data_IF_896593477707
#
_entry.id   IF_896593477707
#
_cell.length_a   1.000
_cell.length_b   1.000
_cell.length_c   1.000
_cell.angle_alpha   90.00
_cell.angle_beta   90.00
_cell.angle_gamma   90.00
#
_symmetry.space_group_name_H-M   'P 1'
#
loop_
_entity.id
_entity.type
_entity.pdbx_description
1 polymer ?
#
# COMPACT_ATOMS: atom_id res chain seq x y z
N UNK A 1 13.45 52.84 -13.82
CA UNK A 1 13.61 52.04 -13.22
C UNK A 1 11.86 51.40 -12.61
N UNK A 2 11.54 50.25 -13.29
CA UNK A 2 11.99 48.81 -13.34
C UNK A 2 12.26 48.40 -12.27
N UNK A 3 11.71 47.53 -12.08
CA UNK A 3 12.38 46.10 -11.10
C UNK A 3 11.83 46.39 -9.56
N UNK A 4 10.41 46.01 -8.79
CA UNK A 4 10.46 45.61 -7.61
C UNK A 4 9.02 44.53 -7.41
N UNK A 5 8.95 43.98 -8.53
CA UNK A 5 7.45 42.87 -9.06
C UNK A 5 8.21 41.73 -9.27
N UNK A 6 8.68 40.87 -8.35
CA UNK A 6 8.90 39.87 -8.61
C UNK A 6 9.81 38.92 -7.30
N UNK A 7 9.08 38.75 -6.76
CA UNK A 7 10.01 38.09 -5.33
C UNK A 7 8.74 38.03 -4.08
N UNK A 8 7.24 37.58 -4.44
CA UNK A 8 6.62 36.53 -3.94
C UNK A 8 7.48 35.10 -5.00
N UNK A 9 8.12 35.05 -4.42
CA UNK A 9 8.29 33.23 -4.91
C UNK A 9 7.63 32.54 -3.45
N UNK A 10 6.75 31.66 -4.42
CA UNK A 10 5.66 30.99 -3.57
C UNK A 10 6.77 29.76 -3.15
N UNK A 11 7.57 29.71 -2.30
CA UNK A 11 7.62 28.16 -1.69
C UNK A 11 6.36 27.20 -1.22
N UNK A 12 5.47 26.87 -2.22
CA UNK A 12 4.73 25.52 -1.92
C UNK A 12 6.02 24.67 -1.76
N UNK A 13 6.68 24.23 -0.76
CA UNK A 13 7.34 23.58 -0.21
C UNK A 13 6.14 22.25 -0.34
N UNK A 14 5.36 21.53 -1.26
CA UNK A 14 4.59 20.41 -1.35
C UNK A 14 5.27 19.17 -0.45
N UNK A 15 5.10 19.16 0.57
CA UNK A 15 5.45 17.83 1.24
C UNK A 15 4.39 17.62 0.44
N UNK A 16 4.70 16.66 -0.79
CA UNK A 16 3.59 15.78 -1.21
C UNK A 16 3.76 14.50 -0.66
N UNK A 17 3.18 14.25 0.04
CA UNK A 17 3.14 13.31 1.48
C UNK A 17 3.79 11.82 0.84
N UNK A 18 4.75 11.68 1.34
CA UNK A 18 5.69 10.33 0.65
C UNK A 18 6.10 9.22 1.31
N UNK A 19 4.83 8.81 1.46
CA UNK A 19 4.04 7.93 1.51
C UNK A 19 3.03 7.41 0.65
N UNK A 20 2.69 7.08 -1.02
CA UNK A 20 2.42 7.88 -1.86
C UNK A 20 0.79 7.56 -1.94
N UNK A 21 0.44 8.46 -0.94
CA UNK A 21 -0.98 8.31 -0.51
C UNK A 21 -1.44 6.99 0.36
N UNK A 22 -2.83 7.21 0.95
CA UNK A 22 -3.54 5.83 1.98
C UNK A 22 -3.94 4.88 1.08
N UNK A 23 -3.33 3.87 1.41
CA UNK A 23 -4.00 2.47 0.91
C UNK A 23 -5.28 2.54 1.48
N UNK A 24 -6.43 1.69 0.80
CA UNK A 24 -7.97 1.25 0.78
C UNK A 24 -8.08 -0.07 0.27
N UNK A 25 -7.94 -0.61 0.86
CA UNK A 25 -8.52 -2.52 0.87
C UNK A 25 -10.23 -2.65 0.84
N UNK A 26 -10.76 -2.53 0.04
CA UNK A 26 -12.47 -2.56 0.21
C UNK A 26 -12.82 -4.29 -0.23
N UNK A 27 -13.32 -5.25 0.85
CA UNK A 27 -13.50 -6.64 0.43
C UNK A 27 -14.79 -6.28 0.26
N UNK A 28 -15.52 -6.20 -1.10
CA UNK A 28 -17.41 -6.02 -1.23
C UNK A 28 -17.71 -7.53 -1.30
N UNK A 29 -16.80 -8.82 -1.60
CA UNK A 29 -17.25 -10.02 -1.61
C UNK A 29 -17.96 -10.71 -0.07
N UNK A 30 -19.11 -11.32 -0.24
CA UNK A 30 -20.14 -11.62 0.80
C UNK A 30 -19.44 -13.03 1.51
N UNK A 31 -18.64 -13.91 0.66
CA UNK A 31 -18.19 -15.15 0.76
C UNK A 31 -16.41 -15.29 1.05
N UNK A 32 -15.69 -14.43 0.76
CA UNK A 32 -14.48 -14.90 0.76
C UNK A 32 -13.43 -13.52 1.54
N UNK A 33 -12.37 -14.24 2.80
CA UNK A 33 -11.71 -13.00 3.45
C UNK A 33 -10.51 -13.03 2.64
N UNK A 34 -10.28 -11.15 2.82
CA UNK A 34 -9.21 -11.34 1.86
C UNK A 34 -7.90 -11.60 2.82
N UNK A 35 -6.32 -12.42 2.42
CA UNK A 35 -5.50 -12.36 2.90
C UNK A 35 -4.61 -12.18 1.81
N UNK A 36 -3.97 -11.39 2.53
CA UNK A 36 -2.84 -10.67 1.86
C UNK A 36 -1.58 -9.58 2.34
N UNK A 37 -0.50 -9.71 2.00
CA UNK A 37 0.63 -9.17 1.94
C UNK A 37 0.84 -7.61 1.34
N UNK A 38 0.76 -6.47 2.21
CA UNK A 38 0.65 -5.20 1.50
C UNK A 38 2.50 -5.42 1.31
N UNK A 39 2.66 -4.41 0.28
CA UNK A 39 3.69 -3.96 -0.61
C UNK A 39 3.86 -2.58 -1.06
N UNK A 40 5.41 -1.75 -0.33
CA UNK A 40 5.80 -0.40 -0.62
C UNK A 40 6.48 -0.33 -1.36
N UNK A 41 7.11 -0.09 -2.43
CA UNK A 41 8.69 0.32 -3.05
C UNK A 41 8.84 2.10 -3.22
N UNK A 42 9.93 2.22 -4.00
CA UNK A 42 10.47 3.14 -4.81
C UNK A 42 10.55 3.09 -6.01
N UNK A 43 9.85 3.82 -6.37
CA UNK A 43 9.23 4.07 -8.09
C UNK A 43 10.65 4.47 -8.96
N UNK A 44 11.21 5.44 -8.45
CA UNK A 44 12.11 6.18 -8.97
C UNK A 44 13.39 6.14 -8.47
N UNK A 45 13.31 5.35 -7.63
CA UNK A 45 14.96 4.94 -6.80
C UNK A 45 15.40 4.04 -6.90
N UNK A 46 15.13 2.89 -7.74
CA UNK A 46 15.64 2.01 -8.48
C UNK A 46 15.00 0.61 -7.20
N UNK A 47 13.60 0.52 -7.23
CA UNK A 47 12.73 -0.58 -6.57
C UNK A 47 12.99 -0.79 -4.84
N UNK A 48 14.15 0.16 -4.45
CA UNK A 48 14.36 0.32 -2.89
C UNK A 48 14.29 1.95 -2.47
N UNK A 49 13.79 1.65 -1.21
CA UNK A 49 13.83 0.71 0.00
C UNK A 49 12.34 -0.02 -0.23
N UNK A 50 11.90 -1.38 -0.33
CA UNK A 50 11.07 -2.19 -0.40
C UNK A 50 10.75 -2.77 0.92
N UNK A 51 9.30 -2.82 1.02
CA UNK A 51 8.39 -2.55 2.33
C UNK A 51 7.43 -3.56 2.40
N UNK A 52 7.54 -4.49 3.19
CA UNK A 52 6.10 -5.28 3.74
C UNK A 52 5.92 -5.08 4.52
N UNK A 53 4.32 -5.81 4.48
CA UNK A 53 3.39 -6.00 6.04
C UNK A 53 4.47 -7.26 6.51
N UNK A 54 4.59 -7.20 8.04
CA UNK A 54 5.33 -8.64 8.44
C UNK A 54 4.27 -9.16 9.93
N UNK A 55 3.43 -8.16 10.78
CA UNK A 55 2.75 -8.54 11.90
C UNK A 55 1.86 -7.49 11.96
N UNK A 56 0.49 -8.27 11.57
CA UNK A 56 0.34 -9.84 11.25
C UNK A 56 1.09 -10.17 9.47
N UNK A 57 1.32 -11.32 9.07
CA UNK A 57 1.37 -11.99 7.78
C UNK A 57 0.35 -13.13 8.08
N UNK A 58 -0.83 -12.97 6.78
CA UNK A 58 -1.14 -12.05 6.09
C UNK A 58 -1.85 -10.61 6.98
N UNK A 59 -1.94 -9.59 6.44
CA UNK A 59 -3.03 -8.76 6.31
C UNK A 59 -4.68 -9.51 6.24
N UNK A 60 -5.49 -9.69 6.90
CA UNK A 60 -6.67 -10.05 6.80
C UNK A 60 -7.72 -8.68 6.91
N UNK A 61 -8.58 -8.72 5.69
CA UNK A 61 -9.41 -7.95 5.52
C UNK A 61 -10.83 -8.84 5.06
N UNK A 62 -11.97 -8.82 6.56
CA UNK A 62 -12.83 -9.70 5.98
C UNK A 62 -13.81 -9.43 4.82
N UNK A 63 -14.72 -10.41 4.46
CA UNK A 63 -15.79 -10.33 3.52
C UNK A 63 -16.57 -9.40 4.26
N UNK A 64 -16.82 -8.16 3.36
CA UNK A 64 -17.72 -7.00 3.44
C UNK A 64 -17.01 -5.61 3.80
N UNK A 65 -15.87 -5.99 4.62
CA UNK A 65 -14.74 -4.84 5.48
C UNK A 65 -14.18 -3.95 4.73
N UNK A 66 -13.66 -3.12 5.21
CA UNK A 66 -12.87 -2.49 4.66
C UNK A 66 -11.71 -1.95 5.77
N UNK A 67 -10.15 -2.06 4.75
CA UNK A 67 -8.91 -1.50 5.48
C UNK A 67 -8.49 -0.35 4.99
N UNK A 68 -7.78 0.55 5.75
CA UNK A 68 -7.35 2.17 5.73
C UNK A 68 -5.84 1.93 6.16
N UNK A 69 -4.92 2.25 5.48
CA UNK A 69 -3.73 2.29 5.94
C UNK A 69 -3.31 4.02 5.50
N UNK A 70 -3.32 4.96 5.84
CA UNK A 70 -2.75 6.23 5.87
C UNK A 70 -1.46 6.49 5.72
N UNK A 71 -0.74 5.78 6.83
CA UNK A 71 0.71 5.56 6.16
C UNK A 71 1.54 4.35 7.15
N UNK A 72 2.38 4.32 7.23
CA UNK A 72 2.89 2.66 7.61
C UNK A 72 3.08 3.05 9.34
N UNK A 73 2.76 4.01 10.39
CA UNK A 73 2.73 4.58 11.33
C UNK A 73 1.46 4.72 11.95
N UNK A 74 0.55 5.74 11.76
CA UNK A 74 -0.68 5.96 11.42
C UNK A 74 -1.91 4.86 11.84
N UNK A 75 -2.03 4.28 10.65
CA UNK A 75 -2.89 3.18 10.64
C UNK A 75 -2.65 2.37 11.60
N UNK A 76 -1.68 1.95 12.58
CA UNK A 76 -1.68 1.31 13.67
C UNK A 76 -2.65 1.37 14.85
N UNK A 77 -3.19 3.25 14.84
CA UNK A 77 -3.93 2.97 15.38
C UNK A 77 -5.42 3.83 14.96
N UNK A 78 -5.68 3.63 13.82
CA UNK A 78 -6.91 4.49 13.02
C UNK A 78 -7.18 3.16 11.71
N UNK A 79 -6.81 2.34 11.62
CA UNK A 79 -7.32 1.00 11.22
C UNK A 79 -7.64 -0.08 11.84
N UNK A 80 -9.21 -0.96 11.50
CA UNK A 80 -9.26 -1.88 12.48
C UNK A 80 -8.29 -2.84 12.12
N UNK A 81 -7.87 -3.15 11.20
CA UNK A 81 -7.01 -3.68 10.89
C UNK A 81 -5.71 -3.57 10.72
N UNK A 82 -4.86 -3.28 11.66
CA UNK A 82 -3.42 -2.57 12.03
C UNK A 82 -2.33 -3.38 11.67
N UNK A 83 -0.73 -2.95 10.99
CA UNK A 83 -0.05 -3.59 11.03
C UNK A 83 1.13 -3.29 12.14
N UNK A 84 1.58 -4.18 13.06
CA UNK A 84 2.61 -3.59 14.57
C UNK A 84 3.73 -3.63 14.01
N UNK A 85 4.65 -4.55 12.83
CA UNK A 85 5.43 -4.16 12.07
C UNK A 85 5.73 -4.89 10.64
N UNK A 86 6.84 -3.41 10.28
CA UNK A 86 7.51 -4.13 8.80
C UNK A 86 8.56 -4.30 8.42
N UNK A 87 8.60 -5.37 7.11
CA UNK A 87 9.94 -5.93 6.96
C UNK A 87 10.57 -4.88 5.84
N UNK A 88 11.48 -4.61 5.85
CA UNK A 88 12.24 -3.63 4.96
C UNK A 88 13.62 -3.95 4.86
N UNK A 89 13.71 -4.18 3.56
CA UNK A 89 15.16 -4.20 2.59
C UNK A 89 15.45 -3.03 1.87
N UNK A 90 16.65 -2.17 1.83
CA UNK A 90 16.95 -1.04 1.77
C UNK A 90 17.68 -1.04 0.54
N UNK A 91 17.73 -2.05 0.01
CA UNK A 91 18.84 -2.45 -1.65
C UNK A 91 19.30 -3.66 -1.57
N UNK A 92 19.41 -3.96 -3.23
CA UNK A 92 19.46 -5.36 -3.63
C UNK A 92 21.09 -5.96 -2.94
N UNK A 93 20.36 -7.40 -2.17
CA UNK A 93 20.98 -7.94 -1.58
C UNK A 93 21.10 -7.36 -0.26
N UNK A 94 20.37 -6.97 0.73
CA UNK A 94 20.54 -6.87 1.69
C UNK A 94 19.41 -7.41 2.04
N UNK A 95 19.58 -7.90 3.98
CA UNK A 95 18.98 -8.46 4.51
C UNK A 95 17.51 -8.04 4.74
N UNK A 96 16.62 -8.47 4.94
CA UNK A 96 15.34 -7.88 5.47
C UNK A 96 15.28 -7.24 6.76
N UNK A 97 14.83 -6.15 6.75
CA UNK A 97 15.05 -6.12 8.51
C UNK A 97 13.50 -5.11 9.25
N UNK A 98 13.02 -5.99 10.30
CA UNK A 98 11.67 -5.85 11.08
C UNK A 98 11.89 -4.54 11.69
N UNK A 99 10.92 -3.22 11.49
CA UNK A 99 10.72 -2.40 11.79
C UNK A 99 9.29 -2.31 12.37
N UNK A 100 9.58 -1.37 13.63
CA UNK A 100 8.24 -1.93 14.13
C UNK A 100 7.15 -0.28 13.62
N UNK A 101 5.92 -0.47 13.57
CA UNK A 101 5.08 0.90 13.18
C UNK A 101 5.50 2.00 13.36
N UNK A 102 5.79 2.56 14.41
CA UNK A 102 6.50 3.64 15.22
C UNK A 102 7.86 3.70 14.67
N UNK A 103 8.70 3.04 13.91
CA UNK A 103 10.30 3.42 13.81
C UNK A 103 10.56 4.88 13.06
N UNK A 104 11.30 5.80 13.47
CA UNK A 104 11.53 6.92 12.84
C UNK A 104 11.12 6.84 11.44
N UNK A 105 12.30 6.36 10.86
CA UNK A 105 12.07 5.97 9.31
C UNK A 105 11.03 6.16 8.65
N UNK A 106 9.72 5.12 9.11
CA UNK A 106 8.49 5.00 8.75
C UNK A 106 7.44 5.94 8.91
N UNK A 107 7.57 6.42 10.28
CA UNK A 107 6.77 7.58 10.55
C UNK A 107 7.05 8.55 9.10
N UNK A 108 5.51 9.28 9.30
CA UNK A 108 5.40 10.65 8.58
C UNK A 108 6.53 11.44 8.12
N UNK A 109 7.04 11.63 7.22
CA UNK A 109 8.58 12.40 7.20
C UNK A 109 9.59 11.87 7.14
N UNK A 110 9.67 10.37 7.63
CA UNK A 110 10.87 9.66 7.51
C UNK A 110 11.26 9.39 6.72
N UNK A 111 12.56 8.96 6.03
CA UNK A 111 13.14 8.75 4.90
C UNK A 111 12.70 7.49 4.09
N UNK A 112 12.03 6.49 4.83
CA UNK A 112 11.22 5.77 3.97
C UNK A 112 10.02 5.54 3.73
N UNK A 113 8.90 6.26 4.38
CA UNK A 113 8.09 6.74 4.57
C UNK A 113 8.49 8.08 3.11
N UNK A 114 9.24 8.75 3.05
CA UNK A 114 9.00 9.71 1.94
C UNK A 114 9.80 9.40 0.20
N UNK A 115 10.38 7.90 0.31
CA UNK A 115 10.68 7.57 -0.56
C UNK A 115 9.69 6.00 -1.18
N UNK A 116 8.72 5.96 -0.51
CA UNK A 116 8.37 4.86 -1.54
C UNK A 116 6.44 5.30 -1.44
N UNK A 117 5.70 4.56 -1.61
CA UNK A 117 4.27 4.04 -2.39
C UNK A 117 3.95 2.94 -1.96
N UNK A 118 2.43 2.76 -1.97
CA UNK A 118 2.14 1.56 -2.31
C UNK A 118 1.90 0.68 -3.74
N UNK A 119 2.10 -0.50 -3.45
CA UNK A 119 2.86 -0.88 -4.90
C UNK A 119 2.12 -2.42 -5.10
N UNK A 120 1.80 -3.04 -4.56
CA UNK A 120 1.26 -4.63 -4.63
C UNK A 120 0.51 -4.93 -3.74
N UNK A 121 -0.32 -6.16 -3.23
CA UNK A 121 -0.06 -6.86 -2.76
C UNK A 121 -0.50 -8.35 -3.37
N UNK A 122 0.25 -9.33 -3.04
CA UNK A 122 0.18 -10.63 -2.77
C UNK A 122 -0.93 -11.46 -1.76
N UNK A 123 -2.19 -11.64 -2.77
CA UNK A 123 -3.18 -12.35 -1.70
C UNK A 123 -3.82 -14.10 -2.20
N UNK A 124 -4.44 -14.39 -1.17
CA UNK A 124 -5.32 -15.11 -1.55
C UNK A 124 -6.64 -15.30 -0.72
N UNK A 125 -8.11 -15.53 -1.45
CA UNK A 125 -8.86 -15.55 -0.50
C UNK A 125 -9.34 -16.91 0.12
N UNK A 126 -10.31 -16.37 1.03
CA UNK A 126 -9.99 -17.45 2.25
C UNK A 126 -11.62 -17.60 2.15
N UNK A 127 -12.53 -18.72 2.29
CA UNK A 127 -14.43 -18.60 2.74
C UNK A 127 -14.12 -18.11 4.15
N UNK A 128 -15.49 -17.06 3.95
CA UNK A 128 -15.42 -16.51 5.24
C UNK A 128 -15.33 -16.67 6.85
N UNK A 129 -14.45 -16.20 7.57
CA UNK A 129 -14.64 -16.64 8.65
C UNK A 129 -13.78 -17.73 9.23
N UNK A 130 -13.28 -18.92 7.81
CA UNK A 130 -12.90 -19.68 7.98
C UNK A 130 -10.84 -19.88 7.37
N UNK A 131 -10.27 -20.98 7.84
CA UNK A 131 -8.77 -21.09 7.32
C UNK A 131 -8.63 -21.88 5.92
N UNK A 132 -10.08 -22.30 5.21
CA UNK A 132 -9.88 -22.79 4.27
C UNK A 132 -9.80 -22.12 3.04
N UNK A 133 -8.35 -21.95 2.09
CA UNK A 133 -8.24 -21.12 1.03
C UNK A 133 -9.52 -21.72 -0.10
N UNK A 134 -9.81 -20.70 -1.00
CA UNK A 134 -10.87 -20.51 -2.13
C UNK A 134 -9.00 -20.29 -3.62
N UNK A 135 -9.04 -21.77 -3.55
CA UNK A 135 -7.49 -22.29 -5.07
C UNK A 135 -7.90 -21.28 -6.22
N UNK A 136 -9.09 -20.68 -6.58
CA UNK A 136 -9.04 -19.94 -8.31
C UNK A 136 -9.11 -18.39 -8.08
N UNK A 137 -9.05 -18.12 -6.73
CA UNK A 137 -9.32 -16.41 -6.60
C UNK A 137 -7.82 -16.05 -5.42
N UNK A 138 -6.78 -15.92 -6.15
CA UNK A 138 -5.60 -15.39 -5.76
C UNK A 138 -4.18 -14.69 -6.46
N UNK A 139 -3.38 -13.92 -6.27
CA UNK A 139 -2.15 -13.49 -7.22
C UNK A 139 -1.80 -12.41 -6.65
N UNK A 140 -0.60 -12.18 -7.14
CA UNK A 140 -0.05 -10.87 -7.26
C UNK A 140 -1.02 -9.61 -8.03
N UNK A 141 -1.13 -8.78 -7.23
CA UNK A 141 -1.96 -7.46 -8.12
C UNK A 141 -1.19 -6.31 -7.38
N UNK A 142 -0.91 -5.26 -8.82
CA UNK A 142 -0.50 -4.03 -8.24
C UNK A 142 -0.91 -3.28 -9.30
N UNK A 143 -0.22 -1.90 -8.68
CA UNK A 143 0.16 -0.96 -9.79
C UNK A 143 1.24 -1.52 -11.22
N UNK A 144 0.47 -1.44 -12.39
CA UNK A 144 0.81 -1.70 -13.28
C UNK A 144 2.08 -0.59 -13.85
N UNK A 145 1.90 0.29 -13.49
CA UNK A 145 2.71 1.34 -14.06
C UNK A 145 4.53 1.17 -13.32
N UNK A 146 4.50 0.26 -11.73
CA UNK A 146 5.46 0.08 -11.21
C UNK A 146 6.66 -0.48 -12.30
N UNK A 147 7.79 0.43 -12.05
CA UNK A 147 9.02 -0.38 -12.59
C UNK A 147 9.77 -1.55 -12.39
N UNK A 148 9.48 -1.92 -11.15
CA UNK A 148 10.02 -2.90 -10.57
C UNK A 148 9.59 -4.15 -10.26
N UNK A 149 8.22 -4.53 -10.29
CA UNK A 149 7.47 -5.63 -10.93
C UNK A 149 6.05 -5.16 -11.98
N UNK A 150 6.61 -6.42 -12.52
CA UNK A 150 4.81 -6.55 -13.45
C UNK A 150 3.85 -7.47 -12.87
N UNK A 151 3.17 -6.45 -11.91
CA UNK A 151 1.62 -7.08 -11.72
C UNK A 151 0.32 -6.34 -12.30
N UNK A 152 -0.44 -7.25 -12.90
CA UNK A 152 -1.75 -7.00 -13.58
C UNK A 152 -2.32 -5.84 -12.41
N UNK A 153 -2.85 -5.33 -12.90
CA UNK A 153 -3.87 -4.19 -11.55
C UNK A 153 -5.47 -4.45 -11.59
N UNK A 154 -5.48 -5.81 -12.54
CA UNK A 154 -6.81 -6.14 -12.57
C UNK A 154 -6.84 -8.09 -12.85
N UNK A 155 -7.20 -8.52 -11.46
CA UNK A 155 -7.76 -10.46 -11.82
C UNK A 155 -8.67 -10.49 -12.52
N UNK A 156 -9.21 -11.24 -13.15
CA UNK A 156 -11.00 -11.79 -13.52
C UNK A 156 -10.54 -13.45 -12.58
N UNK A 157 -11.37 -13.77 -11.64
CA UNK A 157 -11.11 -15.15 -11.39
C UNK A 157 -12.70 -15.68 -11.10
N UNK A 158 -13.30 -15.29 -12.14
CA UNK A 158 -14.85 -15.73 -12.96
C UNK A 158 -14.72 -17.50 -12.54
N UNK A 159 -16.04 -18.17 -11.42
CA UNK A 159 -17.36 -17.17 -11.32
C UNK A 159 -17.04 -17.11 -9.76
N UNK A 160 -15.90 -16.73 -9.18
CA UNK A 160 -15.76 -16.31 -7.62
C UNK A 160 -15.55 -15.21 -7.32
N UNK A 161 -14.92 -14.17 -8.00
CA UNK A 161 -14.88 -12.54 -8.03
C UNK A 161 -14.04 -12.23 -8.81
N UNK A 162 -13.40 -10.90 -8.29
CA UNK A 162 -12.53 -9.99 -9.23
C UNK A 162 -12.03 -9.11 -8.42
N UNK A 163 -10.69 -8.52 -8.80
CA UNK A 163 -9.96 -7.62 -7.47
C UNK A 163 -9.17 -6.68 -8.45
N UNK A 164 -8.93 -5.59 -8.11
CA UNK A 164 -8.58 -4.30 -9.25
C UNK A 164 -7.52 -3.22 -8.04
N UNK A 165 -6.95 -3.28 -8.53
CA UNK A 165 -5.69 -2.46 -8.31
C UNK A 165 -5.90 -0.88 -8.65
N UNK A 166 -5.67 0.35 -8.46
CA UNK A 166 -5.79 1.36 -9.04
C UNK A 166 -5.57 2.72 -8.03
N UNK A 167 -4.88 3.78 -8.29
CA UNK A 167 -4.58 5.18 -7.95
C UNK A 167 -5.56 6.35 -8.55
N UNK A 168 -5.74 7.19 -7.38
CA UNK A 168 -6.63 8.12 -7.94
C UNK A 168 -5.88 9.37 -6.99
N UNK A 169 -5.81 10.79 -7.54
CA UNK A 169 -5.20 12.04 -6.83
C UNK A 169 -6.61 12.90 -6.64
N UNK A 170 -6.75 13.32 -5.85
CA UNK A 170 -8.16 14.25 -5.57
C UNK A 170 -7.62 15.42 -4.55
N UNK A 171 -7.70 16.38 -4.79
CA UNK A 171 -7.15 17.71 -4.17
C UNK A 171 -5.64 17.46 -3.71
N UNK A 172 -5.16 17.16 -4.73
CA UNK A 172 -3.76 17.29 -4.20
C UNK A 172 -3.10 15.61 -3.42
N UNK A 173 -4.16 15.27 -2.71
CA UNK A 173 -4.72 13.97 -2.06
C UNK A 173 -4.58 12.46 -3.13
N UNK A 174 -3.26 11.41 -2.67
CA UNK A 174 -3.49 10.64 -3.18
C UNK A 174 -3.56 9.21 -2.68
N UNK A 175 -4.72 8.47 -3.18
CA UNK A 175 -5.30 7.34 -2.18
C UNK A 175 -5.31 6.02 -3.59
N UNK A 176 -4.70 5.00 -3.18
CA UNK A 176 -4.48 3.91 -3.60
C UNK A 176 -5.69 3.06 -3.04
N UNK A 177 -6.07 2.19 -3.76
CA UNK A 177 -7.16 1.10 -3.91
C UNK A 177 -6.89 -0.07 -4.12
N UNK A 178 -7.36 -1.31 -3.45
CA UNK A 178 -7.45 -2.24 -4.11
C UNK A 178 -9.00 -2.73 -3.67
N UNK A 179 -9.95 -3.04 -4.48
CA UNK A 179 -11.01 -3.43 -4.46
C UNK A 179 -11.10 -4.89 -4.91
N UNK A 180 -11.63 -5.78 -3.97
CA UNK A 180 -12.36 -6.69 -4.70
C UNK A 180 -13.94 -7.37 -3.98
N UNK A 181 -14.49 -8.18 -5.13
CA UNK A 181 -15.73 -7.97 -5.64
C UNK A 181 -16.25 -9.22 -5.96
#
# INVERSE_FOLDING_TARGET
MKKFLLLLGICFVSSAYAQGGTLIIQNFTTNYDFHGIIYANNFAGGCYPFITSKDPYPVVVPAGATAKYENYRDQFTSSPFPVSSWEVTLASGSAPTTRPWNHPSLMPGGVISNNTRWSMSKFQMYHAGTSVPETFFNGDIGDATNPCNSNPDFIDSSPYGSSKWFTITSGGTVYTYLVIQ
#
